data_IF_470628590042
#
_entry.id   IF_470628590042
#
_cell.length_a   1.000
_cell.length_b   1.000
_cell.length_c   1.000
_cell.angle_alpha   90.00
_cell.angle_beta   90.00
_cell.angle_gamma   90.00
#
_symmetry.space_group_name_H-M   'P 1'
#
loop_
_entity.id
_entity.type
_entity.pdbx_description
1 polymer ?
#
# COMPACT_ATOMS: atom_id res chain seq x y z
N UNK A 1 5.74 -2.42 -14.14
CA UNK A 1 4.35 -1.88 -13.98
C UNK A 1 4.74 -0.72 -13.64
N UNK A 2 3.98 0.49 -13.94
CA UNK A 2 3.50 1.69 -13.27
C UNK A 2 1.99 1.34 -12.82
N UNK A 3 2.15 2.17 -11.34
CA UNK A 3 0.73 2.76 -10.49
C UNK A 3 0.63 4.57 -10.81
N UNK A 4 -0.39 4.59 -10.73
CA UNK A 4 -0.59 6.17 -10.63
C UNK A 4 -1.20 6.71 -9.57
N UNK A 5 -1.05 7.91 -9.43
CA UNK A 5 -1.11 8.65 -8.21
C UNK A 5 -2.81 8.77 -7.86
N UNK A 6 -3.50 8.49 -6.79
CA UNK A 6 -5.11 8.78 -6.52
C UNK A 6 -4.96 10.36 -6.45
N UNK A 7 -5.61 10.76 -7.04
CA UNK A 7 -6.13 12.20 -7.41
C UNK A 7 -7.39 12.66 -8.21
N UNK A 8 -8.43 13.54 -7.23
CA UNK A 8 -9.80 13.95 -7.99
C UNK A 8 -9.25 14.64 -9.43
N UNK A 9 -8.00 15.19 -9.02
CA UNK A 9 -7.49 16.43 -10.74
C UNK A 9 -7.04 14.88 -11.98
N UNK A 10 -7.65 14.62 -13.03
CA UNK A 10 -7.08 14.28 -13.85
C UNK A 10 -5.47 14.38 -14.72
N UNK A 11 -5.50 16.09 -13.83
CA UNK A 11 -4.35 16.59 -14.78
C UNK A 11 -3.08 16.54 -13.44
N UNK A 12 -3.68 16.62 -11.79
CA UNK A 12 -2.21 16.14 -10.85
C UNK A 12 -1.96 14.55 -11.19
N UNK A 13 -2.94 13.79 -11.37
CA UNK A 13 -2.50 12.26 -11.93
C UNK A 13 -2.13 12.25 -13.25
N UNK A 14 -1.83 12.57 -14.13
CA UNK A 14 -1.23 12.84 -15.66
C UNK A 14 0.31 13.72 -15.57
N UNK A 15 0.27 13.89 -14.47
CA UNK A 15 1.44 14.82 -14.00
C UNK A 15 2.14 14.26 -12.31
N UNK A 16 2.15 13.58 -12.16
CA UNK A 16 2.72 12.88 -11.09
C UNK A 16 3.52 11.72 -10.97
N UNK A 17 4.47 11.22 -10.64
CA UNK A 17 5.87 10.16 -10.54
C UNK A 17 5.05 8.90 -10.59
N UNK A 18 5.73 7.96 -11.52
CA UNK A 18 5.25 6.79 -11.44
C UNK A 18 5.52 6.13 -10.50
N UNK A 19 5.17 4.91 -9.99
CA UNK A 19 5.34 3.93 -8.78
C UNK A 19 5.86 2.90 -9.84
N UNK A 20 6.88 2.42 -9.99
CA UNK A 20 7.39 0.81 -10.72
C UNK A 20 7.73 0.07 -10.02
N UNK A 21 7.26 -1.15 -10.07
CA UNK A 21 6.79 -2.51 -9.66
C UNK A 21 7.69 -3.67 -10.70
N UNK A 22 8.33 -4.40 -9.83
CA UNK A 22 9.05 -5.70 -10.87
C UNK A 22 8.62 -6.93 -10.38
N UNK A 23 8.33 -7.23 -11.15
CA UNK A 23 7.40 -8.77 -11.99
C UNK A 23 7.98 -10.01 -10.79
N UNK A 24 9.42 -9.57 -10.71
CA UNK A 24 10.30 -11.04 -9.57
C UNK A 24 11.03 -10.52 -8.64
N UNK A 25 10.89 -10.41 -7.45
CA UNK A 25 11.77 -10.14 -6.30
C UNK A 25 13.42 -10.56 -6.85
N UNK A 26 13.01 -11.97 -7.47
CA UNK A 26 14.62 -12.12 -7.50
C UNK A 26 15.64 -11.80 -8.43
N UNK A 27 14.94 -11.12 -9.51
CA UNK A 27 15.60 -10.73 -10.98
C UNK A 27 15.55 -9.02 -10.07
N UNK A 28 15.04 -8.83 -9.44
CA UNK A 28 15.51 -7.69 -8.54
C UNK A 28 16.59 -7.21 -7.67
N UNK A 29 16.94 -8.59 -7.15
CA UNK A 29 17.57 -8.90 -6.17
C UNK A 29 19.45 -9.17 -6.70
N UNK A 30 19.04 -9.54 -8.06
CA UNK A 30 20.07 -10.12 -8.86
C UNK A 30 20.58 -9.05 -9.76
N UNK A 31 19.89 -7.88 -9.98
CA UNK A 31 20.16 -6.52 -10.49
C UNK A 31 20.51 -5.37 -10.12
N UNK A 32 20.22 -5.14 -8.60
CA UNK A 32 20.39 -4.41 -7.69
C UNK A 32 21.36 -4.86 -6.82
N UNK A 33 22.46 -4.35 -6.31
CA UNK A 33 23.13 -4.64 -4.60
C UNK A 33 22.19 -4.37 -4.00
N UNK A 34 22.37 -5.95 -3.12
CA UNK A 34 21.52 -5.59 -1.70
C UNK A 34 21.80 -3.92 -0.82
N UNK A 35 20.72 -3.38 -0.39
CA UNK A 35 20.67 -2.56 0.17
C UNK A 35 20.21 -2.68 1.58
N UNK A 36 20.64 -2.36 2.51
CA UNK A 36 20.00 -3.04 4.24
C UNK A 36 18.97 -2.66 4.40
N UNK A 37 17.88 -1.95 3.23
CA UNK A 37 16.53 -1.27 3.74
C UNK A 37 16.03 -1.94 2.24
N UNK A 38 15.97 -2.56 1.62
CA UNK A 38 14.89 -3.64 1.22
C UNK A 38 13.61 -4.67 0.89
N UNK A 39 13.90 -5.09 2.62
CA UNK A 39 12.87 -5.71 2.99
C UNK A 39 11.24 -4.74 2.95
N UNK A 40 11.31 -3.51 3.04
CA UNK A 40 9.99 -3.10 2.86
C UNK A 40 9.58 -3.25 1.69
N UNK A 41 10.33 -2.46 0.78
CA UNK A 41 10.12 -2.50 -0.96
C UNK A 41 9.91 -3.83 -1.25
N UNK A 42 10.60 -4.72 -1.07
CA UNK A 42 10.43 -6.37 -1.46
C UNK A 42 9.07 -6.82 -0.82
N UNK A 43 9.05 -6.33 0.19
CA UNK A 43 7.24 -6.51 0.82
C UNK A 43 5.90 -5.85 0.04
N UNK A 44 6.36 -4.46 -0.50
CA UNK A 44 5.75 -3.60 -0.89
C UNK A 44 5.42 -4.43 -2.53
N UNK A 45 6.39 -4.66 -3.07
CA UNK A 45 6.46 -5.50 -4.38
C UNK A 45 5.48 -6.71 -4.37
N UNK A 46 5.79 -7.39 -3.35
CA UNK A 46 5.02 -8.74 -3.34
C UNK A 46 3.51 -8.49 -2.92
N UNK A 47 3.07 -7.61 -2.38
CA UNK A 47 1.79 -7.24 -2.24
C UNK A 47 1.51 -6.05 -3.79
N UNK A 48 1.83 -5.74 -3.94
CA UNK A 48 1.23 -4.98 -5.25
C UNK A 48 1.12 -6.18 -6.58
N UNK A 49 2.25 -7.13 -6.44
CA UNK A 49 2.01 -8.17 -7.55
C UNK A 49 1.21 -9.13 -6.90
N UNK A 50 0.51 -9.41 -5.88
CA UNK A 50 -0.66 -10.39 -5.74
C UNK A 50 -1.73 -9.06 -6.37
N UNK A 51 -1.97 -8.13 -5.29
CA UNK A 51 -3.01 -7.39 -5.66
C UNK A 51 -3.38 -7.35 -7.31
N UNK A 52 -2.41 -7.29 -8.06
CA UNK A 52 -2.18 -7.21 -9.54
C UNK A 52 -2.77 -8.42 -10.29
N UNK A 53 -2.69 -9.87 -9.46
CA UNK A 53 -2.64 -10.87 -9.95
C UNK A 53 -4.67 -11.15 -9.47
N UNK A 54 -4.51 -10.47 -8.55
CA UNK A 54 -6.02 -11.14 -7.84
C UNK A 54 -7.20 -9.74 -7.87
N UNK A 55 -6.74 -9.01 -9.06
CA UNK A 55 -7.88 -7.52 -9.83
C UNK A 55 -8.57 -7.89 -10.34
N UNK A 56 -9.83 -7.83 -10.35
CA UNK A 56 -10.82 -7.65 -11.18
C UNK A 56 -10.41 -6.92 -12.17
N UNK A 57 -10.91 -6.51 -13.65
CA UNK A 57 -11.02 -6.09 -14.56
C UNK A 57 -11.11 -4.70 -14.47
N UNK A 58 -12.38 -4.01 -13.62
CA UNK A 58 -12.25 -2.90 -13.54
C UNK A 58 -11.97 -2.36 -12.22
N UNK A 59 -10.88 -2.77 -11.83
CA UNK A 59 -10.35 -2.56 -10.34
C UNK A 59 -8.98 -1.61 -11.15
N UNK A 60 -8.79 -0.54 -10.14
CA UNK A 60 -7.42 0.13 -10.12
C UNK A 60 -7.37 0.05 -9.46
N UNK A 61 -5.50 0.53 -9.32
CA UNK A 61 -4.51 0.32 -8.20
C UNK A 61 -4.01 1.46 -8.52
N UNK A 62 -3.73 2.53 -7.68
CA UNK A 62 -2.61 3.80 -7.38
C UNK A 62 -2.68 3.86 -6.06
N UNK A 63 -1.71 4.64 -5.96
CA UNK A 63 -0.96 5.10 -4.52
C UNK A 63 -1.46 6.85 -4.48
N UNK A 64 -1.59 7.08 -2.96
CA UNK A 64 -1.98 8.69 -2.26
C UNK A 64 -0.58 9.28 -1.62
N UNK A 65 -0.61 10.40 -2.28
CA UNK A 65 0.76 11.44 -1.90
C UNK A 65 0.28 12.56 -1.79
N UNK A 66 0.23 12.95 -0.62
CA UNK A 66 0.11 13.95 0.33
C UNK A 66 0.87 14.44 0.79
N UNK A 67 0.91 14.83 2.59
CA UNK A 67 2.27 15.05 3.06
C UNK A 67 2.79 14.03 3.38
N UNK A 68 2.11 13.07 3.88
CA UNK A 68 2.28 11.44 3.79
C UNK A 68 1.74 10.43 2.46
N UNK A 69 2.39 9.54 2.86
CA UNK A 69 2.14 8.64 1.30
C UNK A 69 1.48 7.37 1.81
N UNK A 70 0.11 6.85 1.09
CA UNK A 70 -0.46 5.77 1.28
C UNK A 70 0.08 4.94 -0.01
N UNK A 71 0.23 3.48 0.07
CA UNK A 71 0.65 2.62 -0.79
C UNK A 71 0.04 2.16 -1.92
N UNK A 72 -1.07 2.06 -1.45
CA UNK A 72 -2.09 1.43 -2.29
C UNK A 72 -3.97 1.90 -2.06
N UNK A 73 -4.13 2.41 -3.35
CA UNK A 73 -5.67 2.88 -3.25
C UNK A 73 -6.30 1.89 -4.08
N UNK A 74 -6.82 1.05 -3.57
CA UNK A 74 -8.01 -0.02 -4.65
C UNK A 74 -8.97 0.64 -4.86
N UNK A 75 -9.41 1.05 -6.08
CA UNK A 75 -10.80 1.13 -6.78
C UNK A 75 -11.30 0.44 -7.25
N UNK A 76 -12.74 0.61 -7.23
CA UNK A 76 -13.55 -0.19 -8.33
C UNK A 76 -14.44 0.32 -8.96
N UNK A 77 -14.23 0.95 -10.44
CA UNK A 77 -15.58 2.05 -10.86
C UNK A 77 -14.97 3.81 -10.33
N UNK A 78 -15.67 4.05 -9.53
CA UNK A 78 -15.98 5.44 -8.47
C UNK A 78 -15.87 4.97 -7.36
N UNK A 79 -15.75 3.83 -6.75
CA UNK A 79 -15.41 3.24 -5.44
C UNK A 79 -14.23 2.91 -4.52
N UNK A 80 -13.78 3.88 -3.62
CA UNK A 80 -12.42 3.31 -3.26
C UNK A 80 -13.02 2.19 -2.50
N UNK A 81 -12.45 1.11 -2.47
CA UNK A 81 -12.58 -0.79 -1.90
C UNK A 81 -12.06 -0.69 -0.60
N UNK A 82 -10.62 -0.55 -0.68
CA UNK A 82 -9.61 -0.81 0.31
C UNK A 82 -8.26 0.70 0.61
N UNK A 83 -7.85 1.26 1.40
CA UNK A 83 -6.48 1.61 1.37
C UNK A 83 -5.55 0.97 2.12
N UNK A 84 -4.09 0.94 1.69
CA UNK A 84 -3.08 -0.26 2.05
C UNK A 84 -1.79 0.19 2.08
N UNK A 85 -1.27 0.17 3.34
CA UNK A 85 -0.12 0.46 3.88
C UNK A 85 1.03 -0.87 3.78
N UNK A 86 2.19 -0.46 3.45
CA UNK A 86 3.00 -1.71 3.72
C UNK A 86 4.28 -1.69 4.68
N UNK A 87 4.38 -1.76 5.42
CA UNK A 87 5.77 -1.72 6.27
C UNK A 87 6.54 -2.98 6.30
N UNK A 88 7.58 -2.68 7.02
CA UNK A 88 7.97 -4.46 7.20
C UNK A 88 7.70 -4.52 8.78
N UNK A 89 7.73 -3.75 9.53
CA UNK A 89 7.56 -3.55 11.15
C UNK A 89 7.13 -2.24 11.65
N UNK A 90 6.31 -2.19 12.65
CA UNK A 90 5.68 -1.07 13.27
C UNK A 90 6.44 -1.09 14.41
N UNK A 91 7.44 -2.02 14.96
CA UNK A 91 8.13 -1.65 16.16
C UNK A 91 8.71 -0.24 16.86
N UNK A 92 9.16 0.59 15.43
CA UNK A 92 9.94 1.71 15.65
C UNK A 92 8.37 2.86 15.61
N UNK A 93 8.59 3.47 16.79
CA UNK A 93 7.38 4.58 17.08
C UNK A 93 7.05 5.85 15.79
N UNK A 94 8.32 6.29 15.39
CA UNK A 94 8.57 7.02 14.54
C UNK A 94 7.71 6.70 12.84
N UNK A 95 8.54 5.45 12.87
CA UNK A 95 7.73 4.81 11.76
C UNK A 95 6.36 4.35 11.82
N UNK A 96 5.86 3.93 13.14
CA UNK A 96 4.48 3.45 13.41
C UNK A 96 3.98 4.72 12.82
N UNK A 97 3.96 6.15 13.76
CA UNK A 97 3.38 6.78 13.34
C UNK A 97 3.30 7.84 11.95
N UNK A 98 4.58 7.39 11.04
CA UNK A 98 4.10 7.82 9.36
C UNK A 98 3.43 7.13 8.66
N UNK A 99 3.29 6.02 8.88
CA UNK A 99 2.41 4.71 8.22
C UNK A 99 0.88 4.88 8.72
N UNK A 100 0.63 5.13 9.90
CA UNK A 100 -0.64 5.46 10.39
C UNK A 100 -1.00 6.93 10.01
N UNK A 101 0.23 7.45 10.09
CA UNK A 101 -0.53 8.97 9.53
C UNK A 101 -0.79 9.22 7.97
N UNK A 102 0.11 8.47 7.17
CA UNK A 102 -0.07 8.58 5.77
C UNK A 102 -1.61 7.53 5.62
N UNK A 103 -2.15 6.70 6.06
CA UNK A 103 -3.11 5.95 5.73
C UNK A 103 -4.49 6.64 6.10
N UNK A 104 -4.85 7.63 7.45
CA UNK A 104 -5.08 8.55 7.78
C UNK A 104 -5.69 9.68 6.61
N UNK A 105 -4.50 10.23 6.52
CA UNK A 105 -4.77 11.44 5.24
C UNK A 105 -5.46 10.76 4.03
N UNK A 106 -5.03 9.60 3.53
CA UNK A 106 -5.55 9.11 2.06
C UNK A 106 -7.54 9.11 2.89
N UNK A 107 -7.43 8.45 4.06
CA UNK A 107 -8.93 7.79 4.24
C UNK A 107 -9.90 9.13 4.39
N UNK A 108 -8.90 10.20 4.32
CA UNK A 108 -9.91 11.71 5.46
C UNK A 108 -10.39 12.29 3.71
N UNK A 109 -9.48 11.96 2.37
CA UNK A 109 -9.76 12.07 1.01
C UNK A 109 -10.53 11.19 0.41
N UNK A 110 -10.59 10.18 0.34
CA UNK A 110 -10.59 9.50 -0.40
C UNK A 110 -12.42 8.63 0.63
N UNK A 111 -12.89 9.53 1.94
CA UNK A 111 -14.18 8.80 2.35
C UNK A 111 -13.74 7.56 2.77
N UNK A 112 -12.92 6.57 2.87
CA UNK A 112 -12.79 5.02 2.95
C UNK A 112 -12.53 4.85 4.51
N UNK A 113 -13.01 3.69 5.08
CA UNK A 113 -12.77 3.18 5.98
C UNK A 113 -12.70 2.19 6.25
N UNK A 114 -11.83 1.51 5.13
CA UNK A 114 -11.57 0.11 5.15
C UNK A 114 -9.95 0.23 5.06
N UNK A 115 -9.26 0.28 6.26
CA UNK A 115 -8.05 0.87 6.26
C UNK A 115 -7.31 -0.84 7.07
N UNK A 116 -5.41 -1.07 6.20
CA UNK A 116 -4.98 -2.24 6.15
C UNK A 116 -3.52 -1.66 6.53
N UNK A 117 -3.01 -2.23 7.15
CA UNK A 117 -1.40 -2.06 7.88
C UNK A 117 -0.87 -3.50 7.16
N UNK A 118 -0.38 -3.86 6.37
CA UNK A 118 0.47 -5.02 5.87
C UNK A 118 2.07 -4.84 6.36
N UNK A 119 2.62 -6.15 7.37
CA UNK A 119 3.56 -6.31 7.85
C UNK A 119 4.35 -7.64 7.33
N UNK A 120 5.03 -8.11 7.82
CA UNK A 120 5.94 -9.12 7.54
C UNK A 120 5.21 -9.95 8.69
N UNK A 121 5.52 -9.88 9.80
CA UNK A 121 5.05 -10.99 10.98
C UNK A 121 3.67 -10.63 12.02
N UNK A 122 3.76 -9.33 12.00
CA UNK A 122 2.91 -8.38 13.05
C UNK A 122 1.49 -8.38 12.88
N UNK A 123 0.09 -8.67 13.89
CA UNK A 123 -1.05 -8.77 13.59
C UNK A 123 -1.31 -7.94 14.90
N UNK A 124 -2.80 -7.20 14.61
CA UNK A 124 -3.13 -6.49 15.39
C UNK A 124 -4.55 -5.59 14.88
N UNK A 125 -4.89 -5.19 15.88
CA UNK A 125 -6.33 -3.80 14.97
C UNK A 125 -6.42 -2.80 16.58
N UNK A 126 -6.20 -1.48 15.43
CA UNK A 126 -6.04 -0.26 16.45
C UNK A 126 -6.92 1.09 16.12
N UNK A 127 -6.93 1.66 17.58
CA UNK A 127 -8.50 2.57 16.74
C UNK A 127 -7.62 4.18 16.97
N UNK A 128 -7.70 4.93 15.71
CA UNK A 128 -7.06 6.36 15.81
C UNK A 128 -8.08 7.10 14.86
N UNK A 129 -8.14 8.58 15.30
CA UNK A 129 -9.28 9.26 14.71
C UNK A 129 -10.70 9.25 14.57
N UNK A 130 -11.04 8.33 15.45
CA UNK A 130 -12.41 7.29 15.09
C UNK A 130 -12.18 6.48 14.04
N UNK A 131 -11.18 5.70 13.66
CA UNK A 131 -11.32 4.59 12.62
C UNK A 131 -10.42 3.99 13.12
N UNK A 132 -10.73 2.25 12.51
CA UNK A 132 -10.05 1.51 12.58
C UNK A 132 -9.38 0.53 11.64
N UNK A 133 -8.02 0.88 11.93
CA UNK A 133 -7.10 0.12 10.93
C UNK A 133 -6.60 -1.43 11.87
N UNK A 134 -6.75 -2.48 10.46
CA UNK A 134 -6.22 -3.53 10.87
C UNK A 134 -4.70 -3.83 10.13
N UNK A 135 -3.94 -4.46 11.27
CA UNK A 135 -2.81 -4.93 11.09
C UNK A 135 -2.33 -6.18 10.49
N UNK A 136 -2.39 -6.94 9.86
CA UNK A 136 -2.29 -8.38 9.69
C UNK A 136 -0.57 -8.92 8.66
N UNK A 137 0.13 -9.99 9.10
CA UNK A 137 1.23 -10.31 8.99
C UNK A 137 1.14 -10.68 7.12
N UNK A 138 1.99 -10.43 5.75
CA UNK A 138 1.60 -10.54 5.27
C UNK A 138 1.52 -12.07 4.67
N UNK A 139 2.06 -13.09 5.24
CA UNK A 139 1.50 -14.35 4.53
C UNK A 139 0.51 -15.02 4.86
N UNK A 140 -0.27 -14.30 6.08
CA UNK A 140 -1.74 -14.43 6.09
C UNK A 140 -2.66 -13.79 5.30
N UNK A 141 -2.19 -13.16 5.16
CA UNK A 141 -2.60 -11.31 3.90
C UNK A 141 -2.61 -12.77 2.37
N UNK A 142 -1.61 -13.08 1.75
CA UNK A 142 -1.60 -13.47 0.66
C UNK A 142 -2.17 -14.86 0.75
N UNK A 143 -2.53 -15.53 1.93
CA UNK A 143 -2.92 -16.51 1.65
C UNK A 143 -4.80 -16.54 2.12
N UNK A 144 -5.45 -15.67 2.11
CA UNK A 144 -6.88 -15.49 2.00
C UNK A 144 -7.00 -14.97 0.72
N UNK A 145 -6.55 -15.09 -0.26
CA UNK A 145 -7.06 -14.92 -1.63
C UNK A 145 -7.00 -16.43 -2.57
N UNK A 146 -7.38 -17.44 -1.75
CA UNK A 146 -8.13 -18.31 -2.32
C UNK A 146 -9.33 -18.83 -1.91
#
# INVERSE_FOLDING_TARGET
RKDFLYDRSLIKEQKSLDKYYCIDNGLRGAVLMPQSNDNGKNLENTVFMQLNRNRHPFDKISYYQGNCECDFVMQREENIMQLIQVTWSMADDETREREIKGLLEAAAVTACDNLLIITNDEEGELVKDGKTIKIMPAWKWLTKGE
#
